data_IF_449927414847
#
_entry.id   IF_449927414847
#
_cell.length_a   1.000
_cell.length_b   1.000
_cell.length_c   1.000
_cell.angle_alpha   90.00
_cell.angle_beta   90.00
_cell.angle_gamma   90.00
#
_symmetry.space_group_name_H-M   'P 1'
#
loop_
_entity.id
_entity.type
_entity.pdbx_description
1 polymer ?
#
# COMPACT_ATOMS: atom_id res chain seq x y z
N UNK A 1 -11.06 -13.75 -3.70
CA UNK A 1 -9.74 -13.23 -3.15
C UNK A 1 -8.87 -15.15 -3.60
N UNK A 2 -7.72 -14.97 -3.56
CA UNK A 2 -7.41 -16.67 -3.67
C UNK A 2 -7.68 -17.16 -2.22
N UNK A 3 -7.90 -18.32 -1.71
CA UNK A 3 -7.90 -18.94 -0.53
C UNK A 3 -6.91 -19.12 -0.02
N UNK A 4 -5.29 -19.69 -0.86
CA UNK A 4 -4.03 -20.06 -0.15
C UNK A 4 -3.20 -18.92 -0.20
N UNK A 5 -3.39 -17.78 -0.54
CA UNK A 5 -2.93 -15.99 0.20
C UNK A 5 -3.78 -15.58 0.98
N UNK A 6 -4.63 -15.67 1.12
CA UNK A 6 -5.39 -15.93 2.70
C UNK A 6 -5.41 -16.37 3.55
N UNK A 7 -4.83 -17.56 3.72
CA UNK A 7 -4.54 -18.28 4.58
C UNK A 7 -3.46 -18.05 5.34
N UNK A 8 -2.18 -17.62 4.30
CA UNK A 8 -0.78 -17.43 4.32
C UNK A 8 -0.97 -15.71 4.73
N UNK A 9 -1.88 -14.90 4.41
CA UNK A 9 -1.72 -13.45 4.79
C UNK A 9 -1.97 -13.92 6.83
N UNK A 10 -3.50 -14.56 6.84
CA UNK A 10 -3.91 -14.49 8.08
C UNK A 10 -3.07 -15.08 9.08
N UNK A 11 -2.43 -16.21 9.17
CA UNK A 11 -1.20 -16.53 9.69
C UNK A 11 -0.29 -15.50 9.93
N UNK A 12 0.58 -14.87 8.97
CA UNK A 12 1.54 -13.76 9.12
C UNK A 12 0.28 -12.90 10.24
N UNK A 13 -1.09 -12.51 9.51
CA UNK A 13 -1.35 -11.07 10.41
C UNK A 13 -1.83 -11.00 11.91
N UNK A 14 -1.88 -12.65 12.70
CA UNK A 14 -2.31 -13.13 13.85
C UNK A 14 -0.84 -13.06 14.12
N UNK A 15 0.11 -13.40 13.65
CA UNK A 15 1.54 -13.63 14.69
C UNK A 15 2.20 -12.12 15.26
N UNK A 16 1.92 -11.12 14.28
CA UNK A 16 3.05 -9.48 14.20
C UNK A 16 1.28 -9.11 15.18
N UNK A 17 -0.07 -9.45 15.28
CA UNK A 17 -1.29 -8.55 15.63
C UNK A 17 -0.84 -8.60 17.61
N UNK A 18 -0.18 -9.26 17.93
CA UNK A 18 0.20 -9.15 19.54
C UNK A 18 1.84 -8.81 19.69
N UNK A 19 2.57 -7.80 18.58
CA UNK A 19 3.64 -7.72 18.04
C UNK A 19 3.66 -6.41 18.31
N UNK A 20 4.69 -5.73 18.63
CA UNK A 20 4.51 -3.95 18.01
C UNK A 20 5.59 -4.26 17.26
N UNK A 21 6.61 -5.12 16.33
CA UNK A 21 7.59 -4.90 15.14
C UNK A 21 6.48 -5.10 13.88
N UNK A 22 5.74 -5.35 13.63
CA UNK A 22 5.28 -6.30 12.65
C UNK A 22 6.06 -7.20 11.86
N UNK A 23 6.55 -6.84 10.42
CA UNK A 23 7.38 -8.15 9.93
C UNK A 23 8.52 -8.08 10.19
N UNK A 24 8.83 -7.29 10.65
CA UNK A 24 10.23 -7.88 11.92
C UNK A 24 10.36 -8.52 12.95
N UNK A 25 9.33 -8.51 13.22
CA UNK A 25 9.65 -9.60 14.65
C UNK A 25 9.83 -11.33 14.25
N UNK A 26 10.43 -11.32 15.10
CA UNK A 26 11.16 -12.37 14.60
C UNK A 26 10.44 -14.45 15.01
N UNK A 27 8.96 -13.51 15.95
CA UNK A 27 8.10 -15.04 15.52
C UNK A 27 7.19 -14.81 14.09
N UNK A 28 6.75 -13.27 13.49
CA UNK A 28 6.45 -13.08 12.40
C UNK A 28 7.03 -13.93 10.83
N UNK A 29 8.64 -13.35 11.25
CA UNK A 29 9.13 -13.41 10.04
C UNK A 29 8.84 -14.58 9.29
N UNK A 30 9.14 -16.05 10.09
CA UNK A 30 8.68 -17.38 9.36
C UNK A 30 7.73 -17.19 8.42
N UNK A 31 6.69 -16.73 8.95
CA UNK A 31 5.16 -17.00 8.38
C UNK A 31 5.02 -15.68 7.37
N UNK A 32 6.24 -14.55 7.27
CA UNK A 32 6.01 -13.07 6.41
C UNK A 32 6.63 -13.96 5.12
N UNK A 33 8.41 -14.74 5.16
CA UNK A 33 8.87 -15.60 3.91
C UNK A 33 8.37 -15.94 3.47
N UNK A 34 7.40 -16.91 4.27
CA UNK A 34 6.30 -18.55 3.80
C UNK A 34 5.55 -17.35 2.36
N UNK A 35 4.45 -16.39 3.06
CA UNK A 35 3.55 -16.10 2.47
C UNK A 35 4.28 -15.14 1.35
N UNK A 36 5.43 -14.18 1.25
CA UNK A 36 6.11 -13.32 0.04
C UNK A 36 6.31 -14.46 -0.87
N UNK A 37 6.98 -15.62 -0.17
CA UNK A 37 7.58 -16.94 -1.49
C UNK A 37 6.30 -17.09 -2.12
N UNK A 38 4.95 -17.62 -1.38
CA UNK A 38 3.97 -17.52 -2.23
C UNK A 38 3.79 -16.77 -3.40
N UNK A 39 3.81 -15.67 -2.98
CA UNK A 39 3.43 -13.88 -3.68
C UNK A 39 4.62 -13.77 -5.18
N UNK A 40 5.36 -14.40 -4.87
CA UNK A 40 6.38 -14.27 -5.77
C UNK A 40 6.46 -15.38 -7.00
N UNK A 41 5.87 -16.85 -6.38
CA UNK A 41 5.89 -17.98 -7.02
C UNK A 41 4.21 -17.94 -7.76
N UNK A 42 3.45 -16.96 -7.61
CA UNK A 42 1.89 -16.92 -7.98
C UNK A 42 1.88 -14.93 -7.90
N UNK A 43 2.28 -14.27 -9.10
CA UNK A 43 2.17 -12.98 -9.01
C UNK A 43 0.41 -13.13 -9.59
N UNK A 44 -0.11 -13.29 -10.48
CA UNK A 44 -1.11 -12.98 -11.05
C UNK A 44 -2.07 -13.78 -9.61
N UNK A 45 -2.13 -14.47 -9.14
CA UNK A 45 -3.27 -14.70 -7.78
C UNK A 45 -2.77 -13.74 -6.76
N UNK A 46 -1.53 -13.29 -6.43
CA UNK A 46 -1.51 -12.66 -5.63
C UNK A 46 -1.48 -11.38 -6.03
N UNK A 47 -1.32 -10.64 -7.30
CA UNK A 47 -1.79 -9.06 -7.42
C UNK A 47 -3.43 -9.08 -7.61
N UNK A 48 -4.45 -10.07 -8.80
CA UNK A 48 -5.61 -10.09 -7.93
C UNK A 48 -5.92 -9.87 -6.54
N UNK A 49 -5.66 -11.08 -5.70
CA UNK A 49 -5.90 -10.81 -4.52
C UNK A 49 -5.76 -9.52 -3.34
N UNK A 50 -4.52 -9.07 -3.85
CA UNK A 50 -4.09 -7.85 -2.99
C UNK A 50 -4.97 -6.77 -3.46
N UNK A 51 -5.37 -6.57 -4.79
CA UNK A 51 -5.94 -5.61 -5.13
C UNK A 51 -7.15 -5.48 -4.40
N UNK A 52 -7.94 -6.78 -4.56
CA UNK A 52 -9.14 -6.57 -3.63
C UNK A 52 -9.22 -6.28 -2.23
N UNK A 53 -8.51 -6.78 -1.85
CA UNK A 53 -7.98 -6.69 -0.46
C UNK A 53 -7.31 -4.95 0.01
N UNK A 54 -6.79 -4.20 -0.83
CA UNK A 54 -6.64 -3.14 -0.45
C UNK A 54 -7.85 -2.27 -0.94
N UNK A 55 -8.48 -2.74 -1.76
CA UNK A 55 -9.76 -1.77 -2.05
C UNK A 55 -10.70 -1.82 -1.21
N UNK A 56 -10.60 -2.89 -0.61
CA UNK A 56 -12.08 -3.47 0.73
C UNK A 56 -11.48 -2.01 1.67
N UNK A 57 -10.06 -2.32 2.28
CA UNK A 57 -9.32 -1.18 3.24
C UNK A 57 -8.30 -1.39 3.62
N UNK A 58 -7.35 -0.01 4.12
CA UNK A 58 -6.07 -0.19 3.87
C UNK A 58 -5.66 -1.26 4.79
N UNK A 59 -4.45 -1.68 4.65
CA UNK A 59 -4.10 -3.06 4.85
C UNK A 59 -2.19 -3.37 5.05
N UNK A 60 -1.68 -3.87 5.68
CA UNK A 60 -0.18 -3.97 5.91
C UNK A 60 0.16 -4.95 5.02
N UNK A 61 -0.98 -5.23 3.99
CA UNK A 61 -0.85 -6.33 3.03
C UNK A 61 0.72 -5.52 2.17
N UNK A 62 0.38 -4.41 1.86
CA UNK A 62 0.96 -3.36 0.81
C UNK A 62 2.70 -3.40 1.41
N UNK A 63 2.88 -3.85 2.61
CA UNK A 63 4.29 -4.27 2.59
C UNK A 63 4.97 -5.36 2.15
N UNK A 64 4.25 -6.21 1.70
CA UNK A 64 4.38 -7.56 0.51
C UNK A 64 4.77 -6.71 -0.98
N UNK A 65 3.96 -5.28 -1.32
CA UNK A 65 3.95 -4.46 -2.61
C UNK A 65 5.71 -4.51 -2.52
N UNK A 66 5.81 -3.40 -1.70
CA UNK A 66 7.35 -2.82 -1.61
C UNK A 66 8.11 -3.89 -1.02
N UNK A 67 7.89 -4.79 -0.76
CA UNK A 67 9.58 -6.16 -0.79
C UNK A 67 9.73 -6.28 -1.82
N UNK A 68 8.84 -6.85 -2.61
CA UNK A 68 8.57 -7.68 -3.91
C UNK A 68 8.56 -6.74 -5.33
N UNK A 69 8.13 -5.57 -5.16
CA UNK A 69 8.08 -5.12 -6.56
C UNK A 69 8.74 -3.55 -6.33
N UNK A 70 8.88 -3.34 -5.11
CA UNK A 70 9.09 -1.32 -4.59
C UNK A 70 11.05 -1.63 -5.41
N UNK A 71 11.86 -2.20 -5.09
CA UNK A 71 13.22 -2.25 -5.93
C UNK A 71 13.20 -2.51 -7.31
N UNK A 72 12.63 -3.22 -7.66
CA UNK A 72 12.55 -3.45 -9.37
C UNK A 72 11.54 -2.53 -9.97
N UNK A 73 11.10 -1.91 -9.38
CA UNK A 73 10.15 -0.06 -9.85
C UNK A 73 10.67 0.45 -9.09
N UNK A 74 11.90 1.07 -8.49
CA UNK A 74 12.47 2.13 -8.36
C UNK A 74 11.84 2.66 -7.03
N UNK A 75 11.00 2.40 -6.62
CA UNK A 75 9.25 2.78 -5.74
C UNK A 75 10.00 2.67 -3.80
N UNK A 76 10.24 4.31 -3.97
CA UNK A 76 11.08 3.73 -2.04
C UNK A 76 9.70 4.18 -1.14
N UNK A 77 9.25 3.11 -0.03
CA UNK A 77 8.48 3.25 1.04
C UNK A 77 8.70 4.39 1.70
N UNK A 78 9.45 5.10 1.12
CA UNK A 78 9.33 6.19 2.44
C UNK A 78 8.62 7.70 1.60
N UNK A 79 8.01 8.49 2.31
CA UNK A 79 7.32 9.86 2.03
C UNK A 79 5.89 9.19 1.83
N UNK A 80 5.41 8.23 2.20
CA UNK A 80 3.56 8.10 2.28
C UNK A 80 3.16 8.85 3.36
N UNK A 81 2.28 9.70 2.66
CA UNK A 81 1.64 10.07 4.44
C UNK A 81 1.32 9.41 5.56
N UNK A 82 0.50 8.10 5.03
CA UNK A 82 -0.07 7.02 5.81
C UNK A 82 -0.08 5.90 5.20
N UNK A 83 -0.82 4.73 5.90
CA UNK A 83 -1.07 3.63 5.62
C UNK A 83 -2.01 3.60 4.28
N UNK A 84 -2.83 4.23 4.59
CA UNK A 84 -4.21 4.53 3.10
C UNK A 84 -3.21 5.55 1.81
N UNK A 85 -2.81 6.40 1.91
CA UNK A 85 -2.53 6.43 0.77
C UNK A 85 -1.20 5.80 0.34
N UNK A 86 -0.37 5.07 1.56
CA UNK A 86 -0.07 3.97 0.60
C UNK A 86 -0.28 2.90 0.11
N UNK A 87 -1.63 2.53 0.27
CA UNK A 87 -2.17 1.62 -0.33
C UNK A 87 -2.95 1.93 -1.39
N UNK A 88 -3.17 3.18 -1.74
CA UNK A 88 -3.91 3.63 -2.72
C UNK A 88 -2.91 3.90 -3.70
N UNK A 89 -1.93 3.89 -3.34
CA UNK A 89 -0.39 4.26 -4.26
C UNK A 89 -0.23 3.31 -5.19
N UNK A 90 0.13 2.04 -4.05
CA UNK A 90 -0.49 0.76 -5.11
C UNK A 90 -0.86 -0.01 -5.68
N UNK A 91 -2.09 0.61 -5.45
CA UNK A 91 -3.80 0.06 -6.06
C UNK A 91 -3.35 0.73 -7.37
N UNK A 92 -3.00 1.78 -7.66
CA UNK A 92 -2.91 2.85 -8.96
C UNK A 92 -2.05 1.76 -9.77
N UNK A 93 -0.79 1.48 -9.34
CA UNK A 93 0.34 0.90 -10.05
C UNK A 93 -0.10 -0.35 -10.43
N UNK A 94 -0.71 -1.10 -9.90
CA UNK A 94 -1.20 -2.50 -9.65
C UNK A 94 -2.34 -2.72 -11.06
N UNK A 95 -3.37 -1.77 -11.28
CA UNK A 95 -4.54 -1.19 -12.01
C UNK A 95 -4.08 -1.07 -13.08
N UNK A 96 -2.97 -0.08 -13.14
CA UNK A 96 -2.39 -0.30 -14.86
C UNK A 96 -1.33 -0.92 -15.16
N UNK A 97 -1.40 -2.17 -14.65
CA UNK A 97 -1.12 -3.82 -15.30
C UNK A 97 1.04 -3.16 -15.37
N UNK A 98 0.64 -3.85 -13.79
CA UNK A 98 2.40 -4.08 -13.78
C UNK A 98 3.01 -4.62 -14.40
N UNK A 99 2.28 -5.91 -14.93
CA UNK A 99 3.08 -6.34 -16.02
C UNK A 99 4.08 -5.58 -17.14
N UNK A 100 2.99 -4.90 -17.54
CA UNK A 100 3.11 -4.45 -18.68
C UNK A 100 3.61 -2.65 -18.56
N UNK A 101 4.25 -2.55 -17.18
CA UNK A 101 5.22 -1.53 -17.33
C UNK A 101 6.65 -1.33 -17.77
N UNK A 102 6.81 -0.93 -18.92
CA UNK A 102 8.05 -0.72 -19.33
C UNK A 102 8.97 0.02 -18.33
N UNK A 103 9.62 0.46 -18.15
CA UNK A 103 10.76 1.14 -17.48
C UNK A 103 10.57 2.38 -18.43
N UNK A 104 9.94 4.01 -17.16
CA UNK A 104 9.59 4.97 -17.94
C UNK A 104 8.59 5.23 -18.30
N UNK A 105 7.33 4.63 -18.47
CA UNK A 105 5.79 4.91 -19.02
C UNK A 105 5.19 5.25 -18.32
N UNK A 106 4.68 5.20 -17.14
CA UNK A 106 3.72 5.63 -16.53
C UNK A 106 4.65 5.75 -15.13
N UNK A 107 5.14 5.54 -14.65
CA UNK A 107 5.79 5.64 -13.00
C UNK A 107 6.39 7.30 -13.21
N UNK A 108 6.91 7.77 -14.18
CA UNK A 108 7.20 8.81 -13.87
C UNK A 108 6.03 10.02 -13.77
N UNK A 109 4.96 9.82 -14.49
CA UNK A 109 4.05 10.55 -14.08
C UNK A 109 3.14 10.30 -12.97
N UNK A 110 2.89 8.95 -12.69
CA UNK A 110 2.58 8.83 -10.87
C UNK A 110 3.50 9.45 -10.05
N UNK A 111 4.80 9.63 -10.40
CA UNK A 111 5.55 10.14 -9.38
C UNK A 111 5.96 11.47 -8.77
N UNK A 112 5.34 12.07 -10.23
CA UNK A 112 5.27 13.93 -10.34
C UNK A 112 4.06 13.91 -9.55
N UNK A 113 2.92 13.40 -10.06
CA UNK A 113 1.70 14.02 -9.47
C UNK A 113 1.94 13.49 -7.94
N UNK A 114 2.31 12.33 -7.56
CA UNK A 114 2.01 12.07 -5.96
C UNK A 114 3.20 13.28 -5.27
N UNK A 115 4.26 13.73 -5.97
CA UNK A 115 5.02 14.43 -5.09
C UNK A 115 4.82 16.17 -5.35
N UNK A 116 3.61 16.56 -6.02
CA UNK A 116 2.48 17.37 -5.76
C UNK A 116 1.52 17.36 -5.08
N UNK A 117 0.81 16.08 -4.45
CA UNK A 117 -0.16 15.54 -3.59
C UNK A 117 0.80 15.63 -2.35
N UNK A 118 2.45 14.93 -1.69
CA UNK A 118 3.07 15.50 -0.89
C UNK A 118 2.97 16.68 -0.51
N UNK A 119 3.77 17.60 -1.26
CA UNK A 119 3.09 19.13 -1.02
C UNK A 119 2.12 19.73 -0.63
N UNK A 120 0.85 19.12 -1.37
CA UNK A 120 0.29 19.82 -0.57
C UNK A 120 -0.53 19.64 0.52
N UNK A 121 0.10 17.95 0.92
CA UNK A 121 -0.10 17.89 2.20
C UNK A 121 0.89 18.09 3.07
N UNK A 122 1.28 18.92 2.76
CA UNK A 122 2.42 19.49 4.36
C UNK A 122 1.76 20.74 4.35
N UNK A 123 0.96 21.59 4.25
CA UNK A 123 0.25 22.75 4.64
C UNK A 123 -1.24 22.26 4.96
N UNK A 124 -1.92 20.76 4.47
CA UNK A 124 -2.92 20.37 4.67
C UNK A 124 -3.88 19.39 5.40
N UNK A 125 -2.65 18.54 5.74
CA UNK A 125 -2.10 18.05 6.73
C UNK A 125 -3.29 17.59 8.20
N UNK A 126 -3.95 16.89 8.71
CA UNK A 126 -4.95 16.78 9.44
C UNK A 126 -4.25 15.58 10.43
N UNK A 127 -3.88 15.72 11.35
CA UNK A 127 -3.57 14.65 12.30
C UNK A 127 -4.86 14.07 12.23
N UNK A 128 -4.22 12.75 12.41
CA UNK A 128 -5.48 11.80 12.48
C UNK A 128 -5.45 11.35 14.29
N UNK A 129 -6.64 11.18 14.47
CA UNK A 129 -7.09 10.44 15.86
C UNK A 129 -7.46 9.11 15.46
N UNK A 130 -6.70 8.30 16.23
CA UNK A 130 -6.77 6.81 16.24
C UNK A 130 -8.53 6.42 16.79
N UNK A 131 -9.02 7.25 17.95
CA UNK A 131 -10.40 7.43 18.52
C UNK A 131 -11.18 7.27 17.86
N UNK A 132 -11.16 7.96 16.29
CA UNK A 132 -12.20 8.54 15.28
C UNK A 132 -11.64 7.00 14.18
N UNK A 133 -13.27 6.88 13.66
CA UNK A 133 -13.31 6.08 12.67
C UNK A 133 -12.46 6.09 11.16
N UNK A 134 -12.75 7.46 10.76
CA UNK A 134 -12.37 7.62 9.53
C UNK A 134 -10.59 8.83 9.60
N UNK A 135 -10.23 8.49 8.71
CA UNK A 135 -8.61 9.36 8.23
C UNK A 135 -9.77 10.68 7.50
N UNK A 136 -9.10 11.95 8.24
CA UNK A 136 -9.96 12.91 7.55
C UNK A 136 -8.87 13.59 6.38
N UNK A 137 -8.12 12.93 6.12
CA UNK A 137 -6.99 13.42 4.87
C UNK A 137 -7.76 12.71 3.53
N UNK A 138 -7.78 13.80 2.76
CA UNK A 138 -8.17 13.10 1.40
C UNK A 138 -6.72 12.44 0.91
N UNK A 139 -6.87 10.83 -0.10
CA UNK A 139 -6.29 10.08 -0.68
C UNK A 139 -5.50 10.71 -1.91
N UNK A 140 -3.99 10.20 -2.23
CA UNK A 140 -3.69 10.72 -3.66
C UNK A 140 -4.82 10.14 -4.30
N UNK A 141 -5.53 9.51 -4.37
CA UNK A 141 -6.72 9.23 -5.60
C UNK A 141 -7.31 10.11 -5.98
N UNK A 142 -8.00 10.85 -4.34
CA UNK A 142 -8.75 12.07 -4.24
C UNK A 142 -8.24 13.33 -4.83
N UNK A 143 -7.03 13.15 -4.58
CA UNK A 143 -6.13 14.33 -5.18
C UNK A 143 -6.62 14.54 -6.75
N UNK A 144 -5.84 13.51 -7.15
CA UNK A 144 -6.00 13.27 -8.84
C UNK A 144 -7.33 13.57 -9.58
N UNK A 145 -7.74 13.22 -8.30
CA UNK A 145 -10.02 13.66 -8.95
C UNK A 145 -9.58 15.07 -8.98
N UNK A 146 -9.18 15.84 -8.06
CA UNK A 146 -9.40 17.29 -7.71
C UNK A 146 -9.84 17.67 -6.64
N UNK A 147 -9.75 16.75 -5.39
CA UNK A 147 -10.29 16.91 -4.60
C UNK A 147 -9.84 17.82 -3.39
N UNK A 148 -10.32 18.29 -2.76
CA UNK A 148 -9.41 19.45 -1.80
C UNK A 148 -9.85 19.12 -0.30
N UNK A 149 -9.49 19.21 0.71
CA UNK A 149 -9.64 18.95 2.26
C UNK A 149 -10.20 20.66 2.49
N UNK A 150 -11.75 20.50 2.74
CA UNK A 150 -12.28 21.39 3.12
C UNK A 150 -12.18 21.91 4.65
N UNK A 151 -11.33 21.48 5.41
CA UNK A 151 -11.18 21.71 6.66
C UNK A 151 -10.72 23.65 7.31
N UNK A 152 -10.26 24.17 6.23
CA UNK A 152 -9.41 25.45 6.23
C UNK A 152 -11.03 26.35 5.79
N UNK A 153 -11.93 26.29 7.06
CA UNK A 153 -13.18 26.45 7.07
C UNK A 153 -12.91 27.77 8.61
#
# INVERSE_FOLDING_TARGET
MNNTYLELYNKWHESFMFSAHGSADPVAKPYYEELKKWCIENPKEFKDSVVEQLRQEPDWAVELLDDIYGEKLGIKAEGYVGLKDWCNFWVLILENRLENYKKGDILPYIYKDYDEYKEYMKDNYIPWNPFKENDPNITFDEFKQGKRNTKKA
#
